data_IF_930336546589
#
_entry.id   IF_930336546589
#
_cell.length_a   1.000
_cell.length_b   1.000
_cell.length_c   1.000
_cell.angle_alpha   90.00
_cell.angle_beta   90.00
_cell.angle_gamma   90.00
#
_symmetry.space_group_name_H-M   'P 1'
#
loop_
_entity.id
_entity.type
_entity.pdbx_description
1 polymer ?
#
# COMPACT_ATOMS: atom_id res chain seq x y z
N UNK A 1 -17.38 22.64 77.01
CA UNK A 1 -18.13 23.64 76.99
C UNK A 1 -18.36 24.89 76.58
N UNK A 2 -19.34 24.48 75.28
CA UNK A 2 -19.81 25.10 74.22
C UNK A 2 -19.83 26.86 73.89
N UNK A 3 -19.88 27.48 73.19
CA UNK A 3 -20.40 26.76 71.22
C UNK A 3 -19.90 27.66 70.52
N UNK A 4 -19.25 27.84 69.33
CA UNK A 4 -19.12 29.05 68.27
C UNK A 4 -20.12 28.69 67.37
N UNK A 5 -21.08 29.24 66.90
CA UNK A 5 -22.32 29.10 66.01
C UNK A 5 -21.67 28.97 64.26
N UNK A 6 -22.56 27.31 64.34
CA UNK A 6 -21.75 26.63 62.80
C UNK A 6 -22.40 27.87 61.68
N UNK A 7 -22.02 27.77 60.68
CA UNK A 7 -21.57 28.65 59.32
C UNK A 7 -23.20 28.14 58.98
N UNK A 8 -23.95 28.99 59.05
CA UNK A 8 -25.30 29.46 57.74
C UNK A 8 -24.41 29.62 56.49
N UNK A 9 -23.60 28.37 56.21
CA UNK A 9 -23.71 28.37 54.32
C UNK A 9 -25.12 27.71 54.18
N UNK A 10 -25.91 28.74 53.77
CA UNK A 10 -26.89 28.47 52.38
C UNK A 10 -27.17 27.26 52.06
N UNK A 11 -27.97 26.52 52.06
CA UNK A 11 -28.28 25.51 51.05
C UNK A 11 -28.73 26.25 49.48
N UNK A 12 -27.95 26.08 48.85
CA UNK A 12 -28.14 26.53 47.47
C UNK A 12 -29.00 25.02 47.12
N UNK A 13 -29.98 24.96 46.74
CA UNK A 13 -31.42 24.69 46.14
C UNK A 13 -30.28 24.46 45.04
N UNK A 14 -30.73 23.27 44.37
CA UNK A 14 -30.49 22.76 42.82
C UNK A 14 -31.41 23.22 42.32
N UNK A 15 -32.32 24.52 41.97
CA UNK A 15 -33.04 24.66 41.68
C UNK A 15 -33.54 25.32 39.94
N UNK A 16 -32.23 26.01 40.01
CA UNK A 16 -31.93 26.00 37.86
C UNK A 16 -30.81 25.69 37.57
N UNK A 17 -30.85 24.63 37.13
CA UNK A 17 -30.38 23.83 36.19
C UNK A 17 -30.86 24.05 34.52
N UNK A 18 -30.29 24.97 33.79
CA UNK A 18 -30.42 25.19 32.47
C UNK A 18 -31.21 24.45 31.85
N UNK A 19 -31.80 23.84 31.77
CA UNK A 19 -32.23 22.28 30.31
C UNK A 19 -32.79 22.74 29.27
N UNK A 20 -31.85 21.99 28.05
CA UNK A 20 -32.33 21.95 26.89
C UNK A 20 -32.99 21.03 26.12
N UNK A 21 -33.34 21.20 24.97
CA UNK A 21 -34.48 20.23 24.67
C UNK A 21 -33.76 19.26 24.03
N UNK A 22 -33.31 18.11 24.19
CA UNK A 22 -32.70 17.02 23.27
C UNK A 22 -34.11 16.28 22.20
N UNK A 23 -33.71 15.73 20.98
CA UNK A 23 -34.77 14.72 20.55
C UNK A 23 -33.17 14.00 20.07
N UNK A 24 -34.07 12.58 20.92
CA UNK A 24 -33.08 11.05 20.59
C UNK A 24 -32.91 10.71 19.15
N UNK A 25 -32.84 9.09 18.82
CA UNK A 25 -32.55 8.78 17.73
C UNK A 25 -33.90 8.26 17.40
N UNK A 26 -35.03 7.91 18.14
CA UNK A 26 -36.14 7.55 18.06
C UNK A 26 -37.40 8.26 17.74
N UNK A 27 -36.59 9.44 17.63
CA UNK A 27 -37.68 11.31 17.49
C UNK A 27 -38.38 11.57 18.79
N UNK A 28 -38.29 11.35 20.09
CA UNK A 28 -38.42 11.42 21.39
C UNK A 28 -37.32 12.54 21.91
N UNK A 29 -38.19 13.59 22.20
CA UNK A 29 -37.64 14.94 22.69
C UNK A 29 -37.54 14.90 24.51
N UNK A 30 -36.74 15.41 24.92
CA UNK A 30 -36.08 14.99 26.23
C UNK A 30 -35.47 16.16 26.62
N UNK A 31 -35.90 16.63 27.86
CA UNK A 31 -35.31 17.73 28.38
C UNK A 31 -34.19 17.25 29.57
N UNK A 32 -32.78 18.12 28.96
CA UNK A 32 -31.61 17.45 29.55
C UNK A 32 -30.60 18.70 30.03
N UNK A 33 -30.10 18.28 31.34
CA UNK A 33 -29.05 19.95 31.60
C UNK A 33 -28.21 20.11 30.89
N UNK A 34 -27.48 21.58 30.68
CA UNK A 34 -26.56 21.76 30.28
C UNK A 34 -25.47 20.93 29.72
N UNK A 35 -24.84 20.51 30.93
CA UNK A 35 -23.78 19.70 30.94
C UNK A 35 -23.80 18.35 30.27
N UNK A 36 -25.21 17.43 30.28
CA UNK A 36 -25.69 16.62 29.39
C UNK A 36 -25.63 16.56 27.99
N UNK A 37 -26.26 17.98 27.56
CA UNK A 37 -26.31 18.37 26.47
C UNK A 37 -25.63 19.20 25.65
N UNK A 38 -24.01 19.52 26.57
CA UNK A 38 -23.07 19.68 26.00
C UNK A 38 -22.09 18.34 25.58
N UNK A 39 -22.44 17.54 26.45
CA UNK A 39 -21.55 15.75 26.62
C UNK A 39 -22.04 15.52 25.18
N UNK A 40 -23.83 15.68 24.65
CA UNK A 40 -23.80 14.74 23.35
C UNK A 40 -23.74 15.58 22.28
N UNK A 41 -23.87 16.69 22.32
CA UNK A 41 -23.34 17.50 20.86
C UNK A 41 -21.63 17.21 20.90
N UNK A 42 -20.73 17.07 22.11
CA UNK A 42 -19.31 16.85 21.76
C UNK A 42 -18.94 15.69 21.33
N UNK A 43 -18.25 15.67 20.20
CA UNK A 43 -17.74 14.61 19.59
C UNK A 43 -16.87 13.43 20.43
N UNK A 44 -16.90 12.15 20.47
CA UNK A 44 -16.89 10.96 21.00
C UNK A 44 -16.88 11.54 22.73
N UNK A 45 -18.12 12.22 23.14
CA UNK A 45 -18.96 13.02 24.37
C UNK A 45 -17.65 13.49 24.86
N UNK A 46 -16.47 14.06 24.77
CA UNK A 46 -15.73 14.81 24.91
C UNK A 46 -14.62 14.41 25.47
N UNK A 47 -14.86 12.93 24.85
CA UNK A 47 -13.37 12.41 25.01
C UNK A 47 -12.05 13.08 24.01
N UNK A 48 -11.32 13.03 24.55
CA UNK A 48 -9.85 13.43 23.97
C UNK A 48 -8.73 13.18 24.08
N UNK A 49 -7.05 13.57 23.37
CA UNK A 49 -6.08 12.60 23.26
C UNK A 49 -6.01 10.97 22.91
N UNK A 50 -6.81 11.23 21.82
CA UNK A 50 -6.33 10.38 21.16
C UNK A 50 -5.39 10.72 19.87
N UNK A 51 -3.83 9.34 20.07
CA UNK A 51 -3.39 9.61 19.13
C UNK A 51 -3.66 9.16 17.68
N UNK A 52 -2.80 9.92 16.47
CA UNK A 52 -3.63 9.48 15.30
C UNK A 52 -3.64 8.07 14.78
N UNK A 53 -3.27 7.09 15.10
CA UNK A 53 -3.64 5.39 14.88
C UNK A 53 -5.27 5.50 15.62
N UNK A 54 -5.47 5.80 16.81
CA UNK A 54 -6.77 5.71 17.86
C UNK A 54 -7.73 6.73 16.88
N UNK A 55 -7.72 7.62 16.14
CA UNK A 55 -8.41 8.39 15.52
C UNK A 55 -8.85 7.99 14.30
N UNK A 56 -7.88 7.09 13.58
CA UNK A 56 -7.94 6.92 12.31
C UNK A 56 -9.31 5.05 12.94
N UNK A 57 -8.57 4.28 13.91
CA UNK A 57 -9.60 3.05 14.50
C UNK A 57 -11.11 3.74 14.43
N UNK A 58 -11.42 5.25 15.09
CA UNK A 58 -12.68 5.84 14.96
C UNK A 58 -13.74 6.24 14.07
N UNK A 59 -12.27 6.78 13.16
CA UNK A 59 -12.76 7.27 11.73
C UNK A 59 -13.76 6.30 10.86
N UNK A 60 -13.72 4.61 11.58
CA UNK A 60 -14.22 4.17 11.03
C UNK A 60 -15.71 3.28 11.53
N UNK A 61 -15.97 4.55 12.51
CA UNK A 61 -17.54 4.14 12.98
C UNK A 61 -18.23 5.27 12.93
N UNK A 62 -19.50 5.31 12.82
CA UNK A 62 -20.11 6.45 13.04
C UNK A 62 -20.29 6.52 14.69
N UNK A 63 -20.47 7.85 14.97
CA UNK A 63 -20.48 8.25 16.60
C UNK A 63 -21.84 9.02 16.81
N UNK A 64 -22.46 8.21 17.38
CA UNK A 64 -23.98 7.94 17.46
C UNK A 64 -24.31 8.38 18.79
N UNK A 65 -24.52 9.78 19.46
CA UNK A 65 -25.28 10.16 20.81
C UNK A 65 -26.65 9.45 21.08
N UNK A 66 -26.35 8.43 22.26
CA UNK A 66 -27.62 8.04 23.40
C UNK A 66 -27.59 8.04 24.77
N UNK A 67 -28.93 9.14 24.24
CA UNK A 67 -29.31 9.55 25.82
C UNK A 67 -29.84 8.50 26.60
N UNK A 68 -29.47 8.57 28.16
CA UNK A 68 -29.90 7.18 28.25
C UNK A 68 -30.88 7.21 30.24
N UNK A 69 -31.84 7.70 29.91
CA UNK A 69 -32.69 8.29 31.04
C UNK A 69 -32.74 7.70 32.14
N UNK A 70 -32.28 7.67 32.85
CA UNK A 70 -31.75 6.85 34.55
C UNK A 70 -32.50 7.47 35.58
N UNK A 71 -33.26 6.62 36.61
CA UNK A 71 -33.78 7.10 37.80
C UNK A 71 -33.44 8.26 38.24
N UNK A 72 -31.88 8.99 38.33
CA UNK A 72 -31.79 9.68 38.98
C UNK A 72 -31.02 10.76 37.84
N UNK A 73 -32.20 11.27 36.73
CA UNK A 73 -31.29 12.70 35.79
C UNK A 73 -30.68 13.43 36.34
N UNK A 74 -30.59 13.88 36.97
CA UNK A 74 -30.24 15.28 37.89
C UNK A 74 -28.87 15.71 38.26
N UNK A 75 -27.75 14.54 37.95
CA UNK A 75 -26.26 14.90 38.55
C UNK A 75 -25.24 14.13 37.91
N UNK A 76 -25.07 13.63 36.42
CA UNK A 76 -24.37 13.82 36.09
C UNK A 76 -24.07 12.60 34.47
N UNK A 77 -23.30 13.36 33.42
CA UNK A 77 -23.33 13.16 32.29
C UNK A 77 -22.56 11.11 31.80
N UNK A 78 -22.05 10.62 33.10
CA UNK A 78 -21.42 9.56 32.95
C UNK A 78 -22.76 8.42 33.38
N UNK A 79 -23.63 8.90 33.82
CA UNK A 79 -24.88 7.73 33.52
C UNK A 79 -25.92 7.89 32.61
N UNK A 80 -26.10 8.79 31.92
CA UNK A 80 -26.88 9.45 31.58
C UNK A 80 -26.34 9.52 29.97
N UNK A 81 -25.33 9.41 29.40
CA UNK A 81 -24.75 9.61 28.17
C UNK A 81 -23.68 8.62 27.42
N UNK A 82 -24.33 8.12 26.60
CA UNK A 82 -23.53 7.00 26.01
C UNK A 82 -22.89 7.24 24.46
N UNK A 83 -22.36 6.65 23.59
CA UNK A 83 -21.68 6.53 22.56
C UNK A 83 -21.48 5.39 22.05
N UNK A 84 -22.56 5.13 21.06
CA UNK A 84 -22.59 4.13 20.43
C UNK A 84 -21.46 3.99 19.19
N UNK A 85 -21.26 3.29 19.27
CA UNK A 85 -20.00 2.82 17.75
C UNK A 85 -20.59 2.36 16.65
N UNK A 86 -20.94 2.52 15.62
CA UNK A 86 -21.13 1.56 14.63
C UNK A 86 -20.63 1.40 13.64
N UNK A 87 -19.73 0.30 13.37
CA UNK A 87 -18.93 0.04 12.03
C UNK A 87 -19.51 0.87 10.43
N UNK A 88 -18.85 1.85 9.76
CA UNK A 88 -19.03 2.13 8.74
C UNK A 88 -18.96 0.70 7.49
N UNK A 89 -18.57 -0.34 7.50
CA UNK A 89 -18.39 -0.89 7.18
C UNK A 89 -19.06 -2.45 7.39
N UNK A 90 -19.54 -2.56 8.57
CA UNK A 90 -20.37 -3.72 8.82
C UNK A 90 -20.98 -3.48 9.85
N UNK A 91 -22.32 -2.46 9.64
CA UNK A 91 -23.60 -2.44 10.42
C UNK A 91 -23.99 -3.19 11.63
N UNK A 92 -23.41 -4.65 12.17
CA UNK A 92 -23.54 -5.87 12.89
C UNK A 92 -22.35 -5.24 13.96
N UNK A 93 -21.71 -5.06 13.80
CA UNK A 93 -20.07 -4.46 15.00
C UNK A 93 -20.66 -2.97 15.39
N UNK A 94 -21.52 -3.44 16.53
CA UNK A 94 -21.74 -1.68 17.04
C UNK A 94 -21.19 -1.84 18.21
N UNK A 95 -20.59 -0.85 19.16
CA UNK A 95 -20.41 -0.94 20.31
C UNK A 95 -21.31 0.06 21.05
N UNK A 96 -21.64 0.15 22.45
CA UNK A 96 -22.07 0.92 23.08
C UNK A 96 -20.92 1.42 24.30
N UNK A 97 -20.65 2.56 24.26
CA UNK A 97 -19.27 2.67 25.54
C UNK A 97 -20.09 3.82 26.20
N UNK A 98 -20.23 3.47 27.74
CA UNK A 98 -20.28 4.75 28.71
C UNK A 98 -19.25 5.69 28.46
N UNK A 99 -19.46 6.80 29.25
CA UNK A 99 -19.18 8.57 29.03
C UNK A 99 -17.39 8.11 28.95
N UNK A 100 -16.65 8.92 28.38
CA UNK A 100 -15.23 8.91 28.37
C UNK A 100 -14.57 7.54 28.78
N UNK A 101 -15.39 6.13 28.44
CA UNK A 101 -14.68 4.81 28.35
C UNK A 101 -14.33 4.33 27.17
N UNK A 102 -14.23 5.04 26.09
CA UNK A 102 -13.80 4.41 24.49
C UNK A 102 -12.55 3.81 24.52
N UNK A 103 -12.32 2.65 24.29
CA UNK A 103 -11.12 1.64 24.27
C UNK A 103 -10.72 1.58 22.57
N UNK A 104 -9.88 2.29 21.83
CA UNK A 104 -9.50 1.67 20.73
C UNK A 104 -8.83 0.31 20.47
N UNK A 105 -8.47 -0.12 21.46
CA UNK A 105 -7.72 -1.34 21.27
C UNK A 105 -9.39 -2.44 21.00
N UNK A 106 -9.84 -2.76 21.93
CA UNK A 106 -11.32 -3.64 21.61
C UNK A 106 -11.69 -2.71 20.30
N UNK A 107 -11.88 -1.72 19.78
CA UNK A 107 -12.28 -1.72 18.59
C UNK A 107 -11.96 -1.92 17.39
N UNK A 108 -10.53 -2.16 17.46
CA UNK A 108 -9.78 -2.75 16.78
C UNK A 108 -10.00 -4.21 16.46
N UNK A 109 -9.83 -4.69 17.81
CA UNK A 109 -10.13 -6.36 17.25
C UNK A 109 -11.56 -6.42 16.50
N UNK A 110 -12.34 -5.72 16.62
CA UNK A 110 -13.78 -6.06 16.08
C UNK A 110 -13.59 -5.45 14.56
N UNK A 111 -12.77 -5.01 14.32
CA UNK A 111 -12.82 -4.04 13.14
C UNK A 111 -12.09 -5.44 12.28
N UNK A 112 -11.11 -6.01 12.80
CA UNK A 112 -10.18 -6.87 12.15
C UNK A 112 -10.99 -8.35 12.04
N UNK A 113 -11.65 -8.88 12.68
CA UNK A 113 -12.76 -10.07 13.27
C UNK A 113 -14.13 -9.85 12.38
N UNK A 114 -14.24 -8.43 11.65
CA UNK A 114 -14.62 -8.30 10.58
C UNK A 114 -14.93 -8.91 9.44
N UNK A 115 -15.54 -10.23 8.66
CA UNK A 115 -15.64 -10.43 7.20
C UNK A 115 -15.88 -9.62 6.39
N UNK A 116 -17.03 -8.32 6.74
CA UNK A 116 -17.07 -7.79 5.74
C UNK A 116 -16.61 -6.31 5.95
N UNK A 117 -15.60 -6.00 6.80
CA UNK A 117 -14.76 -4.56 6.52
C UNK A 117 -13.61 -5.29 5.56
N UNK A 118 -12.71 -4.40 4.41
CA UNK A 118 -12.14 -4.36 3.49
C UNK A 118 -11.01 -4.57 3.98
N UNK A 119 -9.85 -5.58 3.43
CA UNK A 119 -8.68 -6.38 3.88
C UNK A 119 -7.66 -4.99 3.74
N UNK A 120 -8.07 -3.98 2.61
CA UNK A 120 -7.15 -2.86 3.02
C UNK A 120 -7.15 -1.95 3.78
N UNK A 121 -8.50 -2.13 4.58
CA UNK A 121 -8.51 -1.03 6.22
C UNK A 121 -8.07 -2.13 6.94
N UNK A 122 -8.38 -2.91 6.96
CA UNK A 122 -7.73 -3.68 8.09
C UNK A 122 -6.01 -3.46 8.16
N UNK A 123 -5.39 -3.90 7.11
CA UNK A 123 -3.83 -3.79 6.74
C UNK A 123 -3.49 -2.49 7.01
N UNK A 124 -4.26 -1.44 6.38
CA UNK A 124 -4.03 -0.18 7.05
C UNK A 124 -4.36 0.55 8.76
N UNK A 125 -4.87 -0.16 9.01
CA UNK A 125 -5.63 -0.02 10.64
C UNK A 125 -4.28 -0.93 11.20
N UNK A 126 -3.88 -2.15 11.04
CA UNK A 126 -2.53 -3.05 11.82
C UNK A 126 -1.47 -2.21 11.52
N UNK A 127 -0.74 -1.60 10.03
CA UNK A 127 0.11 -1.45 10.35
C UNK A 127 1.34 -1.01 11.34
N UNK A 128 1.08 -0.17 12.08
CA UNK A 128 1.27 0.73 12.99
C UNK A 128 1.10 0.39 14.88
N UNK A 129 -0.05 -0.87 14.37
CA UNK A 129 -0.31 -1.92 16.02
C UNK A 129 0.52 -2.46 16.04
N UNK A 130 0.79 -2.40 17.45
CA UNK A 130 1.60 -3.38 18.47
C UNK A 130 0.98 -4.28 19.10
N UNK A 131 -0.27 -4.48 18.80
CA UNK A 131 -1.35 -5.13 19.43
C UNK A 131 -0.92 -6.78 18.90
N UNK A 132 -1.06 -7.58 19.64
CA UNK A 132 -0.74 -9.05 19.62
C UNK A 132 -1.99 -9.41 18.50
N UNK A 133 -3.19 -8.87 18.79
CA UNK A 133 -4.34 -9.57 17.77
C UNK A 133 -4.29 -8.89 16.37
N UNK A 134 -3.91 -7.96 16.28
CA UNK A 134 -3.55 -6.77 14.86
C UNK A 134 -2.28 -8.04 13.96
N UNK A 135 -1.80 -8.28 14.85
CA UNK A 135 0.25 -8.84 14.17
C UNK A 135 -0.38 -10.48 13.75
N UNK A 136 -1.09 -11.17 14.50
CA UNK A 136 -1.45 -12.26 14.59
C UNK A 136 -2.41 -12.54 12.90
N UNK A 137 -3.36 -11.64 12.97
CA UNK A 137 -3.86 -11.15 11.75
C UNK A 137 -3.46 -10.95 10.63
N UNK A 138 -2.22 -9.65 10.94
CA UNK A 138 -1.28 -9.53 9.21
C UNK A 138 -0.83 -10.68 8.98
N UNK A 139 0.01 -11.53 10.23
CA UNK A 139 0.66 -13.16 9.71
C UNK A 139 -0.39 -14.14 8.60
N UNK A 140 -1.52 -14.20 9.36
CA UNK A 140 -2.30 -15.04 8.96
C UNK A 140 -2.55 -14.11 7.25
N UNK A 141 -3.09 -13.27 7.43
CA UNK A 141 -3.36 -12.05 6.30
C UNK A 141 -1.82 -12.85 4.66
N UNK A 142 -0.87 -12.31 5.09
CA UNK A 142 0.18 -12.44 4.78
C UNK A 142 0.12 -14.12 4.31
N UNK A 143 0.39 -14.77 4.94
CA UNK A 143 0.40 -16.46 4.67
C UNK A 143 -0.31 -16.23 3.75
N UNK A 144 -1.96 -16.00 4.11
CA UNK A 144 -3.27 -16.52 2.93
C UNK A 144 -2.73 -16.13 1.54
N UNK A 145 -1.95 -14.82 1.54
CA UNK A 145 -2.11 -14.29 0.17
C UNK A 145 -0.39 -14.79 -0.70
N UNK A 146 0.30 -15.19 0.10
CA UNK A 146 1.34 -16.03 -0.41
C UNK A 146 0.98 -17.38 -1.08
N UNK A 147 -0.14 -17.93 -0.26
CA UNK A 147 -0.87 -19.28 -0.73
C UNK A 147 -1.79 -19.28 -2.08
N UNK A 148 -2.48 -18.36 -2.12
CA UNK A 148 -2.90 -17.69 -2.99
C UNK A 148 -2.32 -17.74 -4.42
N UNK A 149 -1.22 -16.66 -4.12
CA UNK A 149 -0.17 -16.68 -4.85
C UNK A 149 0.62 -17.79 -5.50
N UNK A 150 0.79 -18.23 -4.92
CA UNK A 150 1.16 -19.84 -4.99
C UNK A 150 0.29 -20.64 -5.89
N UNK A 151 -0.84 -20.80 -5.01
CA UNK A 151 -1.98 -21.50 -6.04
C UNK A 151 -2.25 -20.84 -7.64
N UNK A 152 -2.64 -19.96 -7.49
CA UNK A 152 -2.43 -19.14 -8.95
C UNK A 152 -1.22 -19.26 -9.62
N UNK A 153 0.10 -19.40 -9.09
CA UNK A 153 1.21 -19.80 -10.08
C UNK A 153 1.33 -21.27 -10.57
N UNK A 154 1.04 -22.37 -9.38
CA UNK A 154 0.65 -23.63 -9.94
C UNK A 154 -0.47 -23.39 -10.58
N UNK A 155 -1.83 -23.12 -10.41
CA UNK A 155 -2.63 -22.95 -11.40
C UNK A 155 -2.30 -22.12 -12.91
N UNK A 156 -1.57 -21.39 -13.14
CA UNK A 156 -0.94 -21.02 -14.12
C UNK A 156 -0.15 -22.39 -14.96
N UNK A 157 0.71 -22.67 -14.24
CA UNK A 157 1.59 -23.91 -14.25
C UNK A 157 0.80 -25.05 -15.25
N UNK A 158 -0.20 -25.35 -14.29
CA UNK A 158 -0.94 -26.66 -14.71
C UNK A 158 -2.24 -26.52 -15.84
N UNK A 159 -2.35 -24.97 -16.08
CA UNK A 159 -2.80 -24.59 -17.06
C UNK A 159 -2.19 -24.68 -18.29
N UNK A 160 -1.14 -24.30 -18.14
CA UNK A 160 0.17 -23.93 -18.52
C UNK A 160 0.16 -25.93 -19.18
N UNK A 161 1.00 -26.72 -18.19
CA UNK A 161 0.47 -27.88 -18.60
C UNK A 161 -0.51 -28.78 -19.01
N UNK A 162 -1.94 -28.40 -19.24
CA UNK A 162 -3.04 -28.77 -19.69
C UNK A 162 -3.04 -28.25 -21.55
N UNK A 163 -2.78 -27.01 -21.45
CA UNK A 163 -2.49 -26.35 -22.81
C UNK A 163 -1.37 -27.21 -23.65
N UNK A 164 -0.13 -27.64 -23.31
CA UNK A 164 0.26 -28.38 -23.24
C UNK A 164 0.41 -29.78 -23.71
N UNK A 165 -0.88 -30.03 -23.32
CA UNK A 165 -0.95 -31.86 -23.59
C UNK A 165 -1.75 -31.83 -24.79
N UNK A 166 -2.53 -30.77 -25.60
CA UNK A 166 -3.07 -30.71 -26.47
C UNK A 166 -2.65 -29.79 -28.05
N UNK A 167 -1.59 -29.46 -27.60
CA UNK A 167 -0.97 -29.02 -28.66
C UNK A 167 0.14 -29.10 -28.72
N UNK A 168 0.71 -30.71 -29.47
CA UNK A 168 2.02 -30.25 -30.52
C UNK A 168 2.82 -31.35 -30.04
N UNK A 169 4.20 -32.45 -30.60
CA UNK A 169 5.67 -32.77 -30.00
C UNK A 169 6.84 -32.12 -30.26
N UNK A 170 6.12 -30.70 -30.66
CA UNK A 170 7.28 -29.12 -30.84
C UNK A 170 7.62 -28.57 -29.17
N UNK A 171 7.07 -28.85 -28.48
CA UNK A 171 7.25 -28.60 -26.84
C UNK A 171 8.43 -28.87 -26.43
N UNK A 172 8.05 -29.87 -26.44
CA UNK A 172 9.77 -31.13 -25.96
C UNK A 172 10.95 -30.35 -26.05
N UNK A 173 10.84 -30.37 -27.63
CA UNK A 173 11.86 -30.08 -28.45
C UNK A 173 12.93 -28.67 -27.85
N UNK A 174 11.39 -27.45 -27.44
CA UNK A 174 11.74 -26.25 -27.31
C UNK A 174 12.09 -26.38 -25.71
N UNK A 175 11.79 -26.89 -24.85
CA UNK A 175 12.44 -27.09 -23.62
C UNK A 175 14.13 -27.91 -23.35
N UNK A 176 14.23 -28.69 -24.28
CA UNK A 176 15.53 -29.38 -24.55
C UNK A 176 16.17 -28.28 -25.03
N UNK A 177 16.01 -28.00 -25.89
CA UNK A 177 17.03 -26.50 -26.51
C UNK A 177 17.07 -25.61 -25.77
N UNK A 178 16.25 -25.07 -24.63
CA UNK A 178 16.13 -24.35 -23.51
C UNK A 178 16.99 -24.38 -22.38
N UNK A 179 17.36 -25.68 -22.26
CA UNK A 179 18.33 -26.48 -21.33
C UNK A 179 19.67 -26.77 -21.87
N UNK A 180 19.69 -26.86 -22.86
CA UNK A 180 20.99 -26.53 -23.89
C UNK A 180 22.16 -25.20 -23.95
N UNK A 181 20.59 -24.10 -24.16
CA UNK A 181 21.39 -22.91 -24.36
C UNK A 181 21.61 -22.24 -22.94
N UNK A 182 21.18 -22.82 -21.91
CA UNK A 182 21.12 -22.92 -20.28
C UNK A 182 22.57 -23.13 -19.82
N UNK A 183 23.00 -23.89 -20.33
CA UNK A 183 24.66 -24.92 -20.28
C UNK A 183 25.57 -23.69 -20.92
N UNK A 184 24.91 -23.34 -22.44
CA UNK A 184 26.06 -22.66 -23.40
C UNK A 184 25.63 -20.89 -22.77
N UNK A 185 26.68 -20.84 -21.46
CA UNK A 185 26.97 -19.11 -21.26
C UNK A 185 28.07 -18.86 -20.34
N UNK A 186 28.56 -17.87 -20.67
CA UNK A 186 29.45 -17.43 -19.10
C UNK A 186 28.63 -16.76 -18.15
N UNK A 187 29.26 -17.55 -16.75
CA UNK A 187 28.27 -17.90 -15.81
C UNK A 187 27.98 -16.20 -15.24
N UNK A 188 29.20 -15.21 -15.28
CA UNK A 188 28.78 -14.10 -15.17
C UNK A 188 29.47 -13.13 -16.12
N UNK A 189 29.45 -11.86 -16.01
CA UNK A 189 29.84 -10.43 -17.37
C UNK A 189 30.06 -9.74 -16.36
N UNK A 190 31.64 -8.77 -16.53
CA UNK A 190 31.85 -7.72 -16.22
C UNK A 190 31.42 -6.55 -16.50
N UNK A 191 31.48 -5.40 -15.79
CA UNK A 191 30.81 -4.40 -16.20
C UNK A 191 31.29 -3.72 -17.69
N UNK A 192 32.76 -4.41 -18.12
CA UNK A 192 33.20 -3.80 -19.51
C UNK A 192 32.63 -4.30 -20.42
N UNK A 193 32.31 -6.03 -20.16
CA UNK A 193 31.50 -6.51 -20.99
C UNK A 193 30.46 -6.57 -21.53
N UNK A 194 29.18 -6.37 -20.12
CA UNK A 194 27.76 -5.10 -20.87
C UNK A 194 28.04 -4.30 -21.58
N UNK A 195 28.97 -3.12 -21.21
CA UNK A 195 29.62 -1.70 -22.58
C UNK A 195 29.87 -2.66 -23.83
N UNK A 196 30.80 -3.77 -23.70
CA UNK A 196 30.30 -3.73 -24.90
C UNK A 196 29.46 -4.40 -26.00
N UNK A 197 28.67 -5.43 -25.49
CA UNK A 197 27.50 -5.65 -25.77
C UNK A 197 26.83 -4.98 -25.60
N UNK A 198 26.69 -3.39 -25.14
CA UNK A 198 25.77 -2.48 -25.35
C UNK A 198 25.83 -1.70 -26.66
N UNK A 199 27.28 -1.49 -26.85
CA UNK A 199 27.59 -0.75 -28.09
C UNK A 199 27.78 -2.00 -29.28
N UNK A 200 27.67 -2.88 -29.36
CA UNK A 200 27.32 -3.98 -30.20
C UNK A 200 25.91 -4.23 -30.59
N UNK A 201 25.03 -4.27 -29.79
CA UNK A 201 23.76 -3.87 -29.67
C UNK A 201 23.11 -2.46 -30.89
N UNK A 202 23.74 -1.48 -30.24
CA UNK A 202 23.64 -0.33 -31.12
C UNK A 202 24.12 -0.03 -32.32
N UNK A 203 24.96 -0.39 -32.61
CA UNK A 203 25.35 -0.52 -34.04
C UNK A 203 24.51 -2.09 -34.91
N UNK A 204 24.06 -3.13 -33.99
CA UNK A 204 23.61 -4.04 -35.31
C UNK A 204 22.12 -2.74 -35.50
N UNK A 205 21.35 -2.23 -34.56
CA UNK A 205 20.21 -1.58 -34.79
C UNK A 205 20.28 -0.43 -35.60
N UNK A 206 21.36 0.22 -35.49
CA UNK A 206 21.80 1.36 -36.84
C UNK A 206 21.94 0.96 -37.70
N UNK A 207 22.84 -0.24 -38.16
CA UNK A 207 23.25 -0.82 -39.37
C UNK A 207 22.38 -1.27 -39.85
N UNK A 208 21.71 -2.22 -39.29
CA UNK A 208 20.55 -3.15 -39.84
C UNK A 208 19.20 -2.13 -40.60
N UNK A 209 19.15 -0.76 -39.52
CA UNK A 209 17.82 0.23 -39.49
C UNK A 209 16.85 -0.66 -39.06
N UNK A 210 16.76 -1.03 -37.94
CA UNK A 210 15.81 -2.04 -37.09
C UNK A 210 15.34 -1.28 -35.88
N UNK A 211 13.95 -0.87 -36.28
CA UNK A 211 13.40 0.32 -35.49
C UNK A 211 13.36 -0.68 -33.53
N UNK A 212 13.77 0.77 -33.04
CA UNK A 212 14.18 0.66 -31.42
C UNK A 212 13.25 -0.02 -30.69
N UNK A 213 11.87 -0.08 -31.22
CA UNK A 213 11.03 -0.92 -30.14
C UNK A 213 11.16 -2.22 -30.44
N UNK A 214 11.84 -2.79 -30.70
CA UNK A 214 12.16 -4.20 -31.38
C UNK A 214 12.74 -4.63 -30.09
N UNK A 215 13.75 -3.91 -29.19
CA UNK A 215 14.11 -3.99 -28.17
C UNK A 215 13.29 -4.41 -27.08
N UNK A 216 11.72 -4.49 -27.11
CA UNK A 216 10.64 -4.83 -26.08
C UNK A 216 9.81 -5.69 -26.47
N UNK A 217 10.34 -6.40 -27.94
CA UNK A 217 9.57 -7.44 -28.19
C UNK A 217 10.17 -8.66 -27.84
N UNK A 218 9.05 -9.10 -27.26
CA UNK A 218 9.27 -10.82 -26.25
C UNK A 218 10.08 -12.05 -27.48
N UNK A 219 9.67 -12.10 -28.24
CA UNK A 219 10.99 -12.80 -29.37
C UNK A 219 12.05 -12.15 -29.52
N UNK A 220 12.72 -10.85 -29.55
CA UNK A 220 13.87 -10.19 -29.69
C UNK A 220 14.43 -10.62 -28.27
N UNK A 221 13.80 -10.23 -27.17
CA UNK A 221 14.31 -10.43 -26.02
C UNK A 221 14.55 -12.39 -25.27
N UNK A 222 13.58 -12.99 -26.02
CA UNK A 222 14.02 -14.75 -25.70
C UNK A 222 15.29 -14.91 -26.58
N UNK A 223 15.20 -14.55 -27.69
CA UNK A 223 16.18 -14.62 -28.49
C UNK A 223 17.80 -13.77 -28.30
N UNK A 224 17.69 -13.25 -26.89
CA UNK A 224 19.11 -12.79 -26.28
C UNK A 224 19.25 -13.39 -25.34
N UNK A 225 18.62 -14.06 -24.63
CA UNK A 225 18.44 -15.06 -23.25
C UNK A 225 18.63 -15.92 -24.15
N UNK A 226 18.29 -16.31 -24.89
CA UNK A 226 18.88 -17.73 -25.50
C UNK A 226 20.44 -17.85 -26.00
N UNK A 227 21.35 -16.58 -26.12
CA UNK A 227 22.15 -16.27 -26.92
C UNK A 227 23.25 -15.91 -25.34
N UNK A 228 22.47 -15.24 -24.55
CA UNK A 228 23.76 -14.90 -23.86
C UNK A 228 22.66 -14.64 -22.63
N UNK A 229 22.31 -15.98 -21.39
CA UNK A 229 21.76 -15.23 -19.87
C UNK A 229 22.27 -14.69 -19.32
N UNK A 230 23.22 -14.66 -18.67
CA UNK A 230 23.94 -13.52 -17.78
C UNK A 230 23.55 -12.55 -18.34
N UNK A 231 23.50 -11.70 -19.62
CA UNK A 231 23.29 -10.45 -20.10
C UNK A 231 21.63 -10.25 -20.07
N UNK A 232 20.94 -11.12 -20.37
CA UNK A 232 19.35 -10.74 -20.47
C UNK A 232 18.93 -9.54 -19.34
N UNK A 233 19.34 -9.93 -17.79
CA UNK A 233 18.89 -9.01 -16.97
C UNK A 233 19.50 -7.47 -17.48
N UNK A 234 20.75 -7.32 -18.02
CA UNK A 234 21.79 -6.18 -18.64
C UNK A 234 21.04 -6.02 -19.42
N UNK A 235 19.85 -6.26 -20.53
CA UNK A 235 19.55 -5.08 -21.65
C UNK A 235 18.58 -3.91 -21.62
N UNK A 236 19.31 -3.23 -22.53
CA UNK A 236 19.00 -1.82 -22.53
C UNK A 236 17.81 -1.26 -22.30
N UNK A 237 16.58 -0.60 -21.73
CA UNK A 237 15.54 -0.08 -22.14
C UNK A 237 15.83 0.61 -23.32
N UNK A 238 14.36 0.72 -24.16
CA UNK A 238 14.00 1.42 -25.27
C UNK A 238 14.82 3.13 -25.27
N UNK A 239 14.22 3.58 -23.91
CA UNK A 239 14.89 4.67 -23.85
C UNK A 239 16.45 4.88 -23.78
N UNK A 240 17.44 4.17 -22.84
CA UNK A 240 18.81 4.10 -22.75
C UNK A 240 19.22 3.46 -24.37
N UNK A 241 18.66 2.74 -25.39
CA UNK A 241 19.01 2.27 -26.55
C UNK A 241 18.77 3.76 -27.35
N UNK A 242 17.77 3.99 -27.35
CA UNK A 242 17.23 5.40 -28.21
C UNK A 242 18.50 6.44 -28.06
N UNK A 243 18.94 6.55 -27.16
CA UNK A 243 19.65 7.87 -26.38
C UNK A 243 21.20 7.52 -25.57
N UNK A 244 21.45 7.20 -25.11
CA UNK A 244 22.41 7.06 -24.32
C UNK A 244 23.51 6.26 -25.32
N UNK A 245 23.22 4.85 -25.79
CA UNK A 245 23.41 3.67 -26.35
C UNK A 245 24.04 4.48 -28.10
N UNK A 246 22.74 5.14 -28.58
CA UNK A 246 23.31 5.39 -30.11
C UNK A 246 24.14 6.82 -30.43
N UNK A 247 24.01 8.01 -29.02
CA UNK A 247 25.03 8.62 -28.73
C UNK A 247 26.60 8.26 -28.83
N UNK A 248 26.63 6.95 -27.35
CA UNK A 248 28.16 6.50 -27.51
C UNK A 248 28.36 6.15 -28.82
N UNK A 249 27.46 5.30 -29.74
CA UNK A 249 27.89 4.73 -30.96
C UNK A 249 28.36 6.03 -32.03
N UNK A 250 27.42 7.04 -32.08
CA UNK A 250 27.56 8.05 -32.67
C UNK A 250 28.69 8.78 -32.24
N UNK A 251 29.30 8.96 -31.16
CA UNK A 251 30.44 9.57 -30.93
C UNK A 251 31.57 8.81 -31.33
N UNK A 252 31.90 7.61 -30.72
CA UNK A 252 32.83 6.79 -31.22
C UNK A 252 33.13 6.41 -32.58
N UNK A 253 31.81 6.60 -33.87
CA UNK A 253 32.00 6.36 -35.18
C UNK A 253 32.44 7.47 -35.40
N UNK A 254 32.38 8.71 -35.14
CA UNK A 254 32.71 10.61 -35.65
C UNK A 254 33.98 10.31 -35.21
N UNK A 255 34.97 9.83 -33.98
CA UNK A 255 35.74 9.84 -33.37
C UNK A 255 36.71 8.99 -34.39
N UNK A 256 36.37 7.48 -34.52
CA UNK A 256 36.94 6.84 -35.69
C UNK A 256 37.28 7.31 -37.13
N UNK A 257 36.22 7.80 -37.30
CA UNK A 257 36.09 8.15 -39.00
C UNK A 257 37.07 9.67 -38.84
N UNK A 258 36.79 10.36 -37.94
CA UNK A 258 38.04 11.66 -37.81
C UNK A 258 39.46 11.05 -37.60
N UNK A 259 39.49 9.97 -37.14
CA UNK A 259 41.20 9.40 -37.13
C UNK A 259 41.66 8.88 -38.57
N UNK A 260 40.89 8.51 -39.12
CA UNK A 260 41.13 7.58 -40.52
C UNK A 260 41.27 9.11 -41.54
N UNK A 261 40.33 9.93 -41.35
CA UNK A 261 40.33 10.93 -42.19
C UNK A 261 41.52 11.83 -41.84
N UNK A 262 42.18 12.17 -40.99
CA UNK A 262 43.33 12.59 -40.53
C UNK A 262 44.54 11.76 -40.57
N UNK A 263 44.20 10.20 -41.10
CA UNK A 263 45.01 9.40 -41.64
C UNK A 263 45.37 9.23 -43.24
N UNK A 264 44.22 10.02 -43.98
CA UNK A 264 43.99 9.74 -45.37
C UNK A 264 45.40 10.36 -45.92
N UNK A 265 45.72 9.72 -46.87
CA UNK A 265 46.62 10.19 -48.07
C UNK A 265 46.00 11.77 -48.38
N UNK A 266 46.49 12.94 -48.39
CA UNK A 266 45.95 14.13 -48.86
C UNK A 266 46.03 15.41 -47.67
N UNK A 267 45.75 14.92 -46.24
CA UNK A 267 45.82 16.30 -45.35
C UNK A 267 47.21 16.66 -45.40
N UNK A 268 47.74 15.69 -44.90
CA UNK A 268 49.51 15.87 -44.65
C UNK A 268 50.29 16.31 -45.78
N UNK A 269 49.81 16.27 -46.90
CA UNK A 269 50.40 17.21 -48.28
C UNK A 269 50.17 18.54 -48.29
N UNK A 270 49.47 19.18 -47.62
CA UNK A 270 49.28 20.43 -47.73
C UNK A 270 50.03 21.50 -46.08
N UNK A 271 50.90 20.78 -45.57
CA UNK A 271 51.91 21.84 -44.90
C UNK A 271 52.76 22.16 -45.83
N UNK A 272 52.51 23.60 -46.46
CA UNK A 272 53.30 23.69 -47.08
C UNK A 272 54.21 24.68 -46.17
N UNK A 273 55.80 24.29 -47.07
CA UNK A 273 57.01 25.53 -46.64
C UNK A 273 56.98 26.67 -47.00
#
# INVERSE_FOLDING_TARGET
MSSVPAQELSLRTCDDVETFEWKDSDGKTHEVPQAVFNALKAPYRGQSGFGLQHQYVLSQFFDVAEYKLTLHPEKCCENNVRTSLVCKHDPAVKTNVAYHKINTGKLLNKLVDSARVPDEIKLKLCEKSTAEHANTWRKTYESKRKQMEAEDEAGLLAAEQEVQVEIDPTAAKRNERQVLLSEFGMRALTSAHILALHFLLGCFFLACRIPFNVVRNVFFREFIKGLCHAYYPHLPTFETLRTTIVDNVYEETILSTNAILDNAPGKRTLSYS
#
